data_IF_971399090496
#
_entry.id   IF_971399090496
#
_cell.length_a   1.000
_cell.length_b   1.000
_cell.length_c   1.000
_cell.angle_alpha   90.00
_cell.angle_beta   90.00
_cell.angle_gamma   90.00
#
_symmetry.space_group_name_H-M   'P 1'
#
loop_
_entity.id
_entity.type
_entity.pdbx_description
1 polymer ?
#
# COMPACT_ATOMS: atom_id res chain seq x y z
N UNK A 1 7.12 -20.54 11.21
CA UNK A 1 6.89 -20.85 9.26
C UNK A 1 7.25 -19.45 8.82
N UNK A 2 8.60 -19.57 7.59
CA UNK A 2 9.13 -18.32 7.07
C UNK A 2 8.42 -18.19 5.71
N UNK A 3 7.89 -16.97 5.21
CA UNK A 3 7.21 -16.53 4.17
C UNK A 3 7.96 -15.26 3.30
N UNK A 4 7.71 -14.69 2.18
CA UNK A 4 7.79 -13.83 2.14
C UNK A 4 6.49 -13.28 1.51
N UNK A 5 6.41 -11.94 1.58
CA UNK A 5 5.35 -10.61 1.71
C UNK A 5 5.26 -9.75 0.97
N UNK A 6 4.48 -9.42 0.27
CA UNK A 6 4.44 -7.88 -0.57
C UNK A 6 3.16 -6.97 -0.38
N UNK A 7 3.02 -6.00 0.19
CA UNK A 7 1.61 -5.81 0.83
C UNK A 7 1.41 -4.28 0.40
N UNK A 8 2.14 -3.64 -0.58
CA UNK A 8 2.57 -2.23 -1.45
C UNK A 8 2.48 -2.89 -2.90
N UNK A 9 1.21 -3.00 -3.92
CA UNK A 9 0.90 -2.81 -4.82
C UNK A 9 0.13 -2.14 -5.48
N UNK A 10 -0.30 -1.60 -6.77
CA UNK A 10 -1.44 -0.95 -7.29
C UNK A 10 -1.96 -1.87 -8.55
N UNK A 11 -3.44 -1.65 -8.13
CA UNK A 11 -4.17 -2.64 -9.36
C UNK A 11 -4.59 -1.60 -10.81
N UNK A 12 -4.82 -2.00 -11.55
CA UNK A 12 -5.01 -0.76 -12.88
C UNK A 12 -6.18 -0.03 -12.74
N UNK A 13 -6.67 0.16 -11.78
CA UNK A 13 -7.21 1.27 -11.61
C UNK A 13 -6.49 2.57 -11.26
N UNK A 14 -5.18 2.19 -10.74
CA UNK A 14 -4.06 3.14 -10.44
C UNK A 14 -3.16 4.08 -11.91
N UNK A 15 -3.35 5.29 -11.45
CA UNK A 15 -2.41 5.90 -12.73
C UNK A 15 -1.24 5.09 -12.83
N UNK A 16 -0.92 5.63 -14.22
CA UNK A 16 0.58 4.93 -14.56
C UNK A 16 0.80 3.27 -14.03
N UNK A 17 -0.47 2.75 -13.46
CA UNK A 17 -0.49 0.84 -13.37
C UNK A 17 -0.37 0.20 -14.87
N UNK A 18 -0.08 -1.35 -14.85
CA UNK A 18 -0.40 -1.90 -16.18
C UNK A 18 -2.11 -2.45 -15.90
N UNK A 19 -2.50 -2.64 -17.41
CA UNK A 19 -3.79 -2.96 -17.32
C UNK A 19 -4.18 -4.55 -16.68
N UNK A 20 -3.01 -5.27 -16.49
CA UNK A 20 -2.66 -6.79 -16.08
C UNK A 20 -2.46 -6.96 -14.80
N UNK A 21 -2.49 -5.28 -13.95
CA UNK A 21 -2.50 -5.57 -12.38
C UNK A 21 -4.04 -5.86 -11.90
N UNK A 22 -4.57 -7.25 -12.19
CA UNK A 22 -5.68 -7.69 -11.51
C UNK A 22 -5.32 -8.83 -10.86
N UNK A 23 -6.13 -9.35 -9.92
CA UNK A 23 -5.80 -10.76 -8.78
C UNK A 23 -5.48 -12.29 -9.73
N UNK A 24 -6.52 -12.56 -10.79
CA UNK A 24 -5.51 -13.32 -11.59
C UNK A 24 -4.12 -13.13 -11.87
N UNK A 25 -3.51 -12.31 -12.18
CA UNK A 25 -2.42 -12.08 -12.82
C UNK A 25 -1.74 -11.76 -11.88
N UNK A 26 -2.12 -11.42 -10.34
CA UNK A 26 -1.36 -11.05 -9.15
C UNK A 26 -1.14 -12.36 -8.61
N UNK A 27 -2.16 -13.36 -8.43
CA UNK A 27 -1.89 -14.90 -7.61
C UNK A 27 -1.15 -15.51 -8.42
N UNK A 28 -1.27 -15.14 -9.52
CA UNK A 28 0.08 -16.16 -10.60
C UNK A 28 1.33 -15.96 -10.81
N UNK A 29 1.71 -14.07 -10.46
CA UNK A 29 3.01 -13.97 -10.73
C UNK A 29 3.59 -13.75 -9.11
N UNK A 30 2.63 -14.01 -8.01
CA UNK A 30 2.88 -13.90 -6.16
C UNK A 30 3.70 -15.64 -6.09
N UNK A 31 2.63 -16.46 -7.38
CA UNK A 31 3.41 -17.96 -6.78
C UNK A 31 4.52 -18.28 -7.53
N UNK A 32 4.64 -17.68 -9.03
CA UNK A 32 6.28 -17.51 -9.46
C UNK A 32 7.48 -16.72 -8.74
N UNK A 33 7.03 -15.96 -8.12
CA UNK A 33 8.13 -15.39 -7.55
C UNK A 33 8.06 -15.66 -5.81
N UNK A 34 7.24 -16.96 -5.55
CA UNK A 34 7.49 -17.40 -4.09
C UNK A 34 6.89 -16.14 -3.23
N UNK A 35 5.91 -15.30 -3.42
CA UNK A 35 5.24 -14.54 -2.61
C UNK A 35 4.05 -15.36 -1.96
N UNK A 36 3.81 -15.49 -0.62
CA UNK A 36 3.01 -16.30 -0.10
C UNK A 36 1.53 -15.71 0.63
N UNK A 37 2.15 -14.24 0.34
CA UNK A 37 1.04 -13.29 1.07
C UNK A 37 1.37 -11.77 0.47
N UNK A 38 0.36 -11.44 -0.34
CA UNK A 38 0.27 -9.82 -0.99
C UNK A 38 -0.46 -9.33 -0.78
N UNK A 39 -0.56 -8.09 -0.44
CA UNK A 39 -1.57 -6.85 -0.24
C UNK A 39 -1.99 -6.42 -1.43
N UNK A 40 -3.49 -6.46 -1.61
CA UNK A 40 -4.80 -5.88 -2.68
C UNK A 40 -4.19 -4.79 -3.92
N UNK A 41 -3.66 -3.85 -2.60
CA UNK A 41 -3.65 -2.72 -3.01
C UNK A 41 -5.17 -2.09 -3.42
N UNK A 42 -4.85 -0.69 -3.73
CA UNK A 42 -5.93 0.23 -4.12
C UNK A 42 -7.33 -0.56 -3.35
N UNK A 43 -7.63 -1.31 -2.50
CA UNK A 43 -9.26 -1.51 -2.03
C UNK A 43 -10.22 -0.05 -1.88
N UNK A 44 -9.55 1.15 -1.64
CA UNK A 44 -10.26 2.56 -1.94
C UNK A 44 -10.95 2.38 -3.02
N UNK A 45 -10.48 2.22 -4.36
CA UNK A 45 -11.13 2.41 -5.19
C UNK A 45 -12.76 1.20 -5.98
N UNK A 46 -13.99 1.60 -6.10
CA UNK A 46 -15.27 1.05 -5.83
C UNK A 46 -15.18 -0.08 -6.93
N UNK A 47 -14.34 0.00 -7.63
CA UNK A 47 -14.27 -0.55 -9.19
C UNK A 47 -13.49 -1.99 -8.59
N UNK A 48 -12.29 -1.56 -7.67
CA UNK A 48 -10.92 -2.56 -7.39
C UNK A 48 -11.83 -3.77 -6.08
N UNK A 49 -12.85 -2.70 -5.49
CA UNK A 49 -13.11 -3.23 -4.27
C UNK A 49 -14.07 -4.41 -4.53
N UNK A 50 -15.17 -3.73 -5.83
CA UNK A 50 -15.96 -5.35 -6.25
C UNK A 50 -15.22 -6.36 -6.98
N UNK A 51 -14.20 -6.34 -7.41
CA UNK A 51 -13.43 -7.05 -8.35
C UNK A 51 -12.80 -8.28 -6.74
N UNK A 52 -12.49 -6.85 -6.08
CA UNK A 52 -11.92 -8.22 -4.72
C UNK A 52 -12.72 -8.78 -4.01
N UNK A 53 -14.04 -8.52 -3.98
CA UNK A 53 -15.19 -9.13 -3.01
C UNK A 53 -15.67 -9.91 -4.22
N UNK A 54 -15.58 -10.38 -5.20
CA UNK A 54 -15.64 -11.34 -5.82
C UNK A 54 -14.94 -12.57 -6.10
N UNK A 55 -13.64 -12.06 -6.38
CA UNK A 55 -12.28 -13.02 -6.24
C UNK A 55 -12.00 -14.02 -5.30
N UNK A 56 -11.93 -12.85 -3.94
CA UNK A 56 -11.03 -13.37 -3.14
C UNK A 56 -11.68 -14.09 -2.07
N UNK A 57 -11.68 -15.29 -1.51
CA UNK A 57 -12.40 -16.04 -0.67
C UNK A 57 -11.92 -15.66 0.61
N UNK A 58 -12.70 -15.76 1.71
CA UNK A 58 -12.17 -15.89 3.18
C UNK A 58 -11.48 -16.79 3.57
N UNK A 59 -10.65 -16.46 4.16
CA UNK A 59 -9.35 -17.90 5.08
C UNK A 59 -9.74 -17.81 7.09
N UNK A 60 -9.49 -18.76 7.53
CA UNK A 60 -9.54 -18.89 9.00
C UNK A 60 -8.92 -17.79 10.08
N UNK A 61 -8.03 -17.58 9.41
CA UNK A 61 -7.07 -16.61 9.71
C UNK A 61 -7.00 -15.05 9.39
N UNK A 62 -8.43 -14.51 9.30
CA UNK A 62 -8.28 -13.08 8.78
C UNK A 62 -8.01 -12.51 7.48
N UNK A 63 -7.07 -13.63 6.63
CA UNK A 63 -6.53 -13.47 5.31
C UNK A 63 -7.26 -13.73 4.27
N UNK A 64 -7.44 -13.56 2.95
CA UNK A 64 -7.68 -14.04 1.67
C UNK A 64 -7.32 -14.67 0.96
N UNK A 65 -7.84 -15.65 -0.09
CA UNK A 65 -7.13 -16.92 -0.96
C UNK A 65 -7.68 -15.91 -2.27
N UNK A 66 -6.90 -16.26 -3.15
CA UNK A 66 -6.94 -16.99 -4.62
C UNK A 66 -5.79 -17.61 -5.48
N UNK A 67 -6.55 -18.80 -5.49
CA UNK A 67 -5.78 -19.98 -5.38
C UNK A 67 -5.11 -19.92 -4.32
N UNK A 68 -3.75 -20.32 -4.53
CA UNK A 68 -2.50 -20.78 -3.29
C UNK A 68 -2.47 -19.57 -2.80
N UNK A 69 -2.39 -18.70 -3.72
CA UNK A 69 -1.90 -17.46 -2.98
C UNK A 69 -2.81 -16.55 -2.03
N UNK A 70 -1.95 -16.07 -0.71
CA UNK A 70 -2.96 -15.25 0.23
C UNK A 70 -2.89 -13.77 0.10
N UNK A 71 -4.21 -12.95 0.60
CA UNK A 71 -4.28 -11.64 0.50
C UNK A 71 -4.41 -10.77 1.62
N UNK A 72 -4.31 -8.92 2.41
CA UNK A 72 -4.28 -9.21 2.67
C UNK A 72 -4.89 -7.55 2.24
N UNK A 73 -5.90 -7.17 3.04
CA UNK A 73 -6.69 -5.97 2.17
C UNK A 73 -5.86 -4.60 2.29
N UNK A 74 -5.09 -4.20 1.92
CA UNK A 74 -4.32 -3.07 1.65
C UNK A 74 -4.58 -1.89 0.25
N UNK A 75 -4.38 -0.93 1.08
CA UNK A 75 -4.07 0.15 0.04
C UNK A 75 -3.57 1.18 0.55
N UNK A 76 -2.98 2.50 -1.12
CA UNK A 76 -2.02 3.98 -0.28
C UNK A 76 -3.27 5.27 -0.69
N UNK A 77 -3.51 5.85 0.12
CA UNK A 77 -4.02 7.03 0.36
C UNK A 77 -2.72 8.36 0.17
N UNK A 78 -2.77 9.14 -0.68
CA UNK A 78 -2.04 10.32 -1.06
C UNK A 78 -2.61 11.47 -0.22
N UNK A 79 -2.17 11.79 0.93
CA UNK A 79 -1.83 12.94 2.01
C UNK A 79 -1.64 14.43 1.18
N UNK A 80 -2.33 15.04 0.64
CA UNK A 80 -2.16 16.28 0.22
C UNK A 80 -2.54 17.55 0.96
N UNK A 81 -2.10 18.45 2.29
CA UNK A 81 -2.20 19.39 2.92
C UNK A 81 -0.87 20.45 3.27
N UNK A 82 -1.40 21.14 4.12
CA UNK A 82 -0.19 22.43 4.33
C UNK A 82 -0.46 22.15 6.15
N UNK A 83 1.26 21.88 6.73
CA UNK A 83 1.16 21.98 8.25
C UNK A 83 2.60 22.68 7.95
N UNK A 84 2.71 23.52 9.23
CA UNK A 84 4.24 25.15 9.48
C UNK A 84 4.39 25.41 8.22
N UNK A 85 3.43 26.14 7.54
CA UNK A 85 3.35 26.98 6.44
C UNK A 85 4.56 26.48 5.08
N UNK A 86 4.34 24.66 5.55
CA UNK A 86 4.97 23.82 4.27
C UNK A 86 3.72 23.12 3.45
N UNK A 87 3.68 23.33 2.13
CA UNK A 87 3.19 21.99 1.88
C UNK A 87 3.61 20.23 1.76
N UNK A 88 2.92 19.73 2.11
CA UNK A 88 3.27 18.22 2.58
C UNK A 88 2.67 17.40 1.93
N UNK A 89 3.07 16.39 1.60
CA UNK A 89 2.60 15.36 0.41
C UNK A 89 3.03 13.90 0.96
N UNK A 90 2.19 13.42 1.71
CA UNK A 90 2.43 12.42 2.53
C UNK A 90 1.67 10.67 1.52
N UNK A 91 2.20 9.63 1.41
CA UNK A 91 1.89 8.37 1.26
C UNK A 91 1.56 7.52 1.95
N UNK A 92 0.74 7.04 2.21
CA UNK A 92 0.09 6.06 4.04
C UNK A 92 -0.27 4.95 3.37
N UNK A 93 0.36 3.32 3.63
CA UNK A 93 -0.31 1.98 3.32
C UNK A 93 -1.23 1.87 4.00
N UNK A 94 -2.57 1.58 4.20
CA UNK A 94 -3.43 1.32 4.96
C UNK A 94 -3.61 -0.23 4.73
N UNK A 95 -3.67 -1.07 5.91
CA UNK A 95 -4.29 -2.39 6.45
C UNK A 95 -5.48 -2.54 7.02
N UNK A 96 -6.28 -3.58 6.50
CA UNK A 96 -7.81 -3.51 6.73
C UNK A 96 -7.89 -5.15 7.04
N UNK A 97 -8.62 -5.35 8.45
CA UNK A 97 -8.99 -6.44 8.57
C UNK A 97 -10.06 -7.00 8.06
N UNK A 98 -10.65 -6.72 7.29
CA UNK A 98 -12.26 -7.45 6.81
C UNK A 98 -12.79 -6.34 6.16
N UNK A 99 -13.52 -6.57 4.64
CA UNK A 99 -14.23 -5.90 4.03
C UNK A 99 -15.26 -5.07 4.87
N UNK A 100 -15.65 -5.05 5.93
CA UNK A 100 -16.41 -4.24 6.51
C UNK A 100 -15.80 -3.17 7.40
N UNK A 101 -14.76 -3.27 7.33
CA UNK A 101 -13.75 -2.15 7.75
C UNK A 101 -13.40 -1.57 6.72
N UNK A 102 -12.70 -1.89 5.67
CA UNK A 102 -12.65 -1.23 4.54
C UNK A 102 -14.24 -0.44 3.90
N UNK A 103 -15.38 -0.94 3.96
CA UNK A 103 -16.72 -0.21 3.90
C UNK A 103 -16.43 1.25 4.26
N UNK A 104 -16.66 1.24 6.14
CA UNK A 104 -16.07 2.10 7.07
C UNK A 104 -14.80 3.13 6.47
N UNK A 105 -13.70 2.38 6.15
CA UNK A 105 -13.04 3.78 5.98
C UNK A 105 -13.19 4.30 4.99
N UNK A 106 -13.55 3.55 3.53
CA UNK A 106 -14.31 4.40 2.49
C UNK A 106 -15.71 5.56 2.78
N UNK A 107 -16.17 5.52 3.85
CA UNK A 107 -17.46 6.07 3.86
C UNK A 107 -16.63 6.93 4.27
N UNK A 108 -15.98 6.89 5.43
CA UNK A 108 -15.23 8.09 6.77
C UNK A 108 -14.46 9.10 5.23
N UNK A 109 -13.72 8.40 4.71
CA UNK A 109 -12.59 9.04 3.34
C UNK A 109 -13.91 10.09 2.62
N UNK A 110 -15.39 9.70 2.03
CA UNK A 110 -16.10 9.91 1.27
C UNK A 110 -16.33 11.57 2.08
N UNK A 111 -16.93 11.19 3.10
CA UNK A 111 -17.19 12.33 4.32
C UNK A 111 -16.69 13.46 4.09
N UNK A 112 -15.07 12.98 4.20
CA UNK A 112 -14.17 13.93 3.91
C UNK A 112 -13.95 14.45 2.74
N UNK A 113 -14.55 14.31 1.77
CA UNK A 113 -14.82 14.69 0.50
C UNK A 113 -13.26 13.82 -0.92
N UNK A 114 -13.11 12.61 0.19
CA UNK A 114 -12.18 11.97 -0.70
C UNK A 114 -12.75 11.62 -2.25
N UNK A 115 -12.21 11.73 -3.57
CA UNK A 115 -12.84 11.11 -4.75
C UNK A 115 -11.77 9.91 -5.08
N UNK A 116 -12.83 8.85 -4.33
CA UNK A 116 -12.32 7.50 -4.62
C UNK A 116 -12.57 6.69 -5.88
N UNK A 117 -13.45 7.18 -6.43
CA UNK A 117 -13.51 6.45 -8.24
C UNK A 117 -12.04 7.58 -9.54
N UNK A 118 -11.38 8.50 -9.04
CA UNK A 118 -10.73 8.85 -10.02
C UNK A 118 -9.52 8.46 -9.98
N UNK A 119 -8.94 7.01 -9.13
CA UNK A 119 -7.47 6.74 -8.67
C UNK A 119 -7.56 5.66 -7.80
N UNK A 120 -7.09 4.42 -7.89
CA UNK A 120 -6.39 3.57 -7.05
C UNK A 120 -6.29 4.29 -6.05
N UNK A 121 -5.27 5.13 -5.88
CA UNK A 121 -4.61 6.01 -4.73
C UNK A 121 -5.46 7.20 -4.57
N UNK A 122 -6.16 7.47 -3.77
CA UNK A 122 -7.40 8.43 -4.00
C UNK A 122 -6.26 9.62 -3.05
N UNK A 123 -6.36 10.83 -3.52
CA UNK A 123 -5.91 11.77 -3.03
C UNK A 123 -6.89 12.67 -2.19
N UNK A 124 -6.38 13.09 -0.79
CA UNK A 124 -7.14 13.41 -0.07
C UNK A 124 -6.75 15.00 1.10
N UNK A 125 -7.04 15.43 1.51
CA UNK A 125 -7.30 16.88 2.33
C UNK A 125 -6.22 17.12 3.65
N UNK A 126 -6.44 16.04 3.94
CA UNK A 126 -6.47 15.49 5.40
C UNK A 126 -4.71 15.35 5.77
N UNK A 127 -4.47 15.86 6.70
CA UNK A 127 -2.95 15.73 7.35
C UNK A 127 -2.89 14.02 7.48
N UNK A 128 -1.06 13.82 7.68
CA UNK A 128 -1.36 12.26 7.77
C UNK A 128 -1.77 11.55 9.16
N UNK A 129 -1.45 12.78 10.21
CA UNK A 129 -1.96 12.55 11.60
C UNK A 129 -3.61 12.29 11.32
N UNK A 130 -4.77 12.91 10.65
CA UNK A 130 -5.89 12.73 10.59
C UNK A 130 -6.33 11.63 9.56
N UNK A 131 -5.45 11.18 9.00
CA UNK A 131 -6.01 10.05 8.07
C UNK A 131 -5.60 8.62 8.79
N UNK A 132 -4.63 8.68 10.02
CA UNK A 132 -4.89 8.03 11.25
C UNK A 132 -5.77 7.77 11.94
N UNK A 133 -5.96 9.43 12.80
CA UNK A 133 -7.41 9.18 13.48
C UNK A 133 -8.63 8.58 12.30
N UNK A 134 -8.59 9.08 11.40
CA UNK A 134 -9.84 8.36 10.62
C UNK A 134 -9.96 6.92 10.58
N UNK A 135 -8.72 6.28 10.29
CA UNK A 135 -8.48 5.34 10.24
C UNK A 135 -8.77 4.51 11.51
N UNK A 136 -8.29 4.70 12.36
CA UNK A 136 -8.36 4.09 13.71
C UNK A 136 -9.90 3.84 14.21
N UNK A 137 -10.26 5.32 14.25
CA UNK A 137 -11.81 5.55 14.77
C UNK A 137 -13.19 4.34 13.63
N UNK A 138 -12.66 4.48 11.98
CA UNK A 138 -13.06 2.91 11.29
C UNK A 138 -12.72 1.89 11.78
N UNK A 139 -11.82 1.43 12.12
CA UNK A 139 -11.58 0.05 12.73
C UNK A 139 -10.47 -0.10 13.55
N UNK A 140 -10.10 0.59 14.94
CA UNK A 140 -9.25 0.23 15.69
C UNK A 140 -8.17 -0.94 15.29
N UNK A 141 -8.47 -1.93 14.57
CA UNK A 141 -7.61 -3.02 14.49
C UNK A 141 -6.97 -2.63 12.54
N UNK A 142 -7.33 -1.63 12.33
CA UNK A 142 -6.68 -1.45 11.02
C UNK A 142 -5.32 -0.99 11.51
N UNK A 143 -4.12 -0.97 10.45
CA UNK A 143 -2.74 -0.79 10.44
C UNK A 143 -2.19 0.20 9.68
N UNK A 144 -1.34 1.01 10.17
CA UNK A 144 -1.00 2.01 8.84
C UNK A 144 0.78 2.33 8.68
N UNK A 145 0.94 2.26 7.73
CA UNK A 145 2.30 2.29 7.75
C UNK A 145 2.59 3.46 6.34
N UNK A 146 3.61 4.49 6.53
CA UNK A 146 4.23 5.45 5.90
C UNK A 146 4.83 4.70 4.98
N UNK A 147 4.83 5.26 3.85
CA UNK A 147 5.24 4.10 2.47
C UNK A 147 6.28 5.28 2.18
N UNK A 148 7.08 4.63 1.77
CA UNK A 148 8.84 4.79 0.50
C UNK A 148 8.61 5.29 1.32
N UNK A 149 9.44 5.64 2.64
CA UNK A 149 9.79 6.81 3.63
C UNK A 149 11.07 7.40 3.28
N UNK A 150 11.78 7.25 2.43
CA UNK A 150 13.17 7.91 2.01
C UNK A 150 12.68 8.37 0.61
N UNK A 151 11.57 7.95 -0.23
CA UNK A 151 11.79 8.58 -1.79
C UNK A 151 11.56 10.32 -1.34
N UNK A 152 12.41 10.97 -2.52
CA UNK A 152 12.50 12.34 -2.26
C UNK A 152 10.85 13.17 -2.20
N UNK A 153 9.92 12.52 -2.99
CA UNK A 153 8.51 12.67 -3.12
C UNK A 153 7.40 11.85 -2.60
N UNK A 154 6.39 12.39 -2.06
CA UNK A 154 5.20 12.05 -1.27
C UNK A 154 5.56 10.98 0.05
N UNK A 155 6.70 10.86 0.85
CA UNK A 155 7.44 10.01 1.65
C UNK A 155 7.98 10.86 2.78
N UNK A 156 7.58 9.80 4.08
CA UNK A 156 7.59 10.73 5.16
C UNK A 156 8.49 11.44 5.63
N UNK A 157 10.03 10.99 5.42
CA UNK A 157 11.51 11.89 4.72
C UNK A 157 11.71 12.42 3.98
N UNK A 158 10.71 12.35 3.00
CA UNK A 158 11.47 12.91 1.78
C UNK A 158 11.96 14.28 1.54
N UNK A 159 12.94 14.35 1.00
CA UNK A 159 13.29 16.04 0.65
C UNK A 159 12.95 17.13 0.23
N UNK A 160 11.20 16.80 -0.76
CA UNK A 160 10.51 17.93 -1.31
C UNK A 160 9.63 18.18 -0.09
N UNK A 161 8.99 17.51 0.36
CA UNK A 161 7.68 17.63 1.05
C UNK A 161 7.96 17.04 2.43
N UNK A 162 9.07 16.00 2.82
CA UNK A 162 8.93 15.42 4.21
C UNK A 162 8.79 16.07 5.49
N UNK A 163 8.95 15.53 6.45
CA UNK A 163 9.53 15.91 8.11
C UNK A 163 10.64 15.49 8.49
N UNK A 164 10.73 15.80 9.81
CA UNK A 164 12.42 15.72 10.45
C UNK A 164 12.15 13.99 10.94
N UNK A 165 10.72 14.15 11.59
CA UNK A 165 10.50 13.11 12.42
C UNK A 165 9.27 12.55 12.21
N UNK A 166 9.05 11.11 12.54
CA UNK A 166 7.46 10.64 12.51
C UNK A 166 6.61 11.31 13.69
N UNK A 167 7.32 12.30 15.16
CA UNK A 167 6.52 12.90 16.08
C UNK A 167 5.92 14.09 14.59
N UNK A 168 6.67 14.85 14.27
CA UNK A 168 6.06 16.33 13.48
C UNK A 168 4.87 15.79 12.37
N UNK A 169 5.40 14.31 11.79
CA UNK A 169 4.37 14.10 10.89
C UNK A 169 3.16 13.63 11.57
N UNK A 170 2.90 12.69 12.59
CA UNK A 170 1.92 12.06 12.61
C UNK A 170 1.22 12.70 14.33
N UNK A 171 2.19 13.39 15.18
CA UNK A 171 2.02 14.28 16.28
C UNK A 171 1.56 13.29 17.68
N UNK A 172 -0.45 13.45 18.13
CA UNK A 172 -0.68 12.33 18.79
C UNK A 172 -0.85 10.87 18.34
N UNK A 173 -0.51 10.71 17.24
CA UNK A 173 -1.09 9.53 16.28
C UNK A 173 -0.16 8.67 16.43
N UNK A 174 0.96 9.20 16.09
CA UNK A 174 2.71 8.41 16.38
C UNK A 174 2.49 7.05 16.73
N UNK A 175 2.28 7.17 18.35
CA UNK A 175 1.76 5.66 18.92
C UNK A 175 1.24 4.01 17.84
N UNK A 176 0.21 4.59 17.20
CA UNK A 176 -0.50 3.92 16.25
C UNK A 176 0.77 3.57 14.89
N UNK A 177 1.89 4.04 14.62
CA UNK A 177 2.80 4.10 13.83
C UNK A 177 3.65 2.91 14.36
N UNK A 178 3.74 1.80 13.74
CA UNK A 178 4.06 0.76 14.33
C UNK A 178 5.11 0.09 13.49
N UNK A 179 5.52 0.27 11.82
CA UNK A 179 5.89 0.09 10.88
C UNK A 179 6.63 1.04 10.24
N UNK A 180 7.06 1.10 9.35
CA UNK A 180 7.90 1.85 8.14
C UNK A 180 8.27 1.05 7.02
N UNK A 181 7.76 1.78 5.76
CA UNK A 181 8.05 0.84 4.48
C UNK A 181 9.45 1.76 4.23
N UNK A 182 10.70 0.84 3.74
CA UNK A 182 11.97 1.02 3.36
C UNK A 182 12.22 2.61 1.63
N UNK A 183 10.66 1.63 1.16
CA UNK A 183 10.81 2.38 -0.49
C UNK A 183 12.23 1.25 -1.00
N UNK A 184 12.35 1.99 -1.95
CA UNK A 184 12.94 1.60 -3.28
C UNK A 184 14.36 2.59 -2.88
N UNK A 185 14.37 3.69 -2.38
CA UNK A 185 15.36 5.02 -2.34
C UNK A 185 16.30 4.21 -0.70
N UNK A 186 16.37 2.96 -0.28
CA UNK A 186 16.86 2.99 1.01
C UNK A 186 16.97 1.36 1.48
N UNK A 187 17.34 1.00 1.92
CA UNK A 187 17.44 -0.35 2.52
C UNK A 187 16.97 -0.72 4.25
N UNK A 188 17.12 -1.57 4.93
CA UNK A 188 16.59 -2.03 6.29
C UNK A 188 18.06 -1.74 7.32
N UNK A 189 19.45 -1.69 6.59
CA UNK A 189 20.50 -1.40 7.20
C UNK A 189 20.77 -0.03 7.29
N UNK A 190 20.01 0.95 6.45
CA UNK A 190 20.25 2.19 6.13
C UNK A 190 19.11 2.65 7.51
N UNK A 191 17.96 2.13 7.79
CA UNK A 191 16.68 2.56 8.42
C UNK A 191 17.49 2.48 9.91
N UNK A 192 18.18 1.20 10.15
CA UNK A 192 18.35 0.78 11.47
C UNK A 192 19.51 1.77 12.26
N UNK A 193 20.11 2.61 11.50
CA UNK A 193 21.15 3.42 11.99
C UNK A 193 20.37 5.04 12.42
N UNK A 194 19.29 5.11 12.33
CA UNK A 194 18.08 6.03 12.67
C UNK A 194 17.47 6.20 13.93
N UNK A 195 18.20 6.61 15.40
CA UNK A 195 17.69 6.37 16.49
C UNK A 195 15.96 6.39 16.53
N UNK A 196 15.29 7.36 15.99
CA UNK A 196 13.96 7.45 15.44
C UNK A 196 13.07 6.61 15.35
N UNK A 197 14.23 5.10 14.79
CA UNK A 197 13.18 4.34 14.07
C UNK A 197 13.68 3.20 14.79
N UNK A 198 14.18 3.14 15.63
CA UNK A 198 14.19 1.94 17.16
C UNK A 198 13.16 1.06 16.74
N UNK A 199 11.83 1.83 17.47
CA UNK A 199 10.66 1.54 17.86
C UNK A 199 9.93 1.06 16.91
N UNK A 200 10.01 0.97 15.82
CA UNK A 200 9.11 0.50 14.47
C UNK A 200 9.93 -0.42 13.40
N UNK A 201 9.26 -1.61 12.83
CA UNK A 201 9.65 -2.57 12.23
C UNK A 201 9.72 -2.17 10.90
N UNK A 202 10.74 -2.32 10.43
CA UNK A 202 11.30 -2.09 9.55
C UNK A 202 10.74 -3.18 8.02
N UNK A 203 9.62 -3.08 7.18
CA UNK A 203 9.15 -3.54 5.78
C UNK A 203 9.98 -3.05 5.00
N UNK A 204 10.00 -3.88 3.61
CA UNK A 204 10.20 -3.49 1.94
C UNK A 204 9.38 -4.19 1.69
N UNK A 205 8.61 -3.29 0.73
CA UNK A 205 7.29 -3.79 -0.38
C UNK A 205 7.93 -3.27 -1.57
N UNK A 206 7.69 -3.78 -2.83
CA UNK A 206 8.12 -3.48 -4.14
C UNK A 206 7.06 -2.07 -4.59
N UNK A 207 6.19 -1.67 -4.14
CA UNK A 207 5.11 -0.57 -4.68
C UNK A 207 5.02 -0.97 -6.59
N UNK A 208 4.44 -2.00 -6.44
CA UNK A 208 4.15 -2.38 -7.88
C UNK A 208 3.17 -1.89 -9.01
N UNK A 209 3.92 -1.49 -9.90
CA UNK A 209 2.73 -1.09 -10.52
C UNK A 209 2.89 -1.69 -12.00
N UNK A 210 3.65 -3.09 -12.28
CA UNK A 210 3.36 -3.86 -13.20
C UNK A 210 3.45 -5.37 -12.98
N UNK A 211 2.65 -6.67 -13.27
CA UNK A 211 3.74 -7.87 -13.24
C UNK A 211 4.68 -8.13 -14.23
N UNK A 212 5.51 -8.93 -13.99
CA UNK A 212 6.79 -8.59 -15.30
C UNK A 212 6.22 -8.63 -16.27
N UNK A 213 6.59 -8.14 -17.13
CA UNK A 213 6.85 -7.72 -18.53
C UNK A 213 6.63 -10.12 -18.90
N UNK A 214 6.04 -10.04 -19.65
CA UNK A 214 6.35 -11.23 -20.66
C UNK A 214 7.51 -11.11 -21.17
N UNK A 215 8.47 -11.64 -21.14
CA UNK A 215 9.58 -11.82 -21.89
C UNK A 215 9.04 -12.38 -23.00
N UNK A 216 8.66 -11.91 -24.11
CA UNK A 216 8.39 -12.96 -24.98
C UNK A 216 9.35 -14.01 -25.57
N UNK A 217 9.37 -15.13 -24.82
CA UNK A 217 10.43 -16.42 -25.63
C UNK A 217 9.96 -15.78 -26.62
N UNK A 218 11.08 -16.06 -27.71
CA UNK A 218 10.59 -16.04 -29.01
C UNK A 218 10.38 -17.32 -29.04
N UNK A 219 9.16 -17.72 -30.26
CA UNK A 219 9.18 -19.49 -30.47
C UNK A 219 10.69 -19.53 -30.91
N UNK A 220 11.29 -20.53 -30.46
CA UNK A 220 12.78 -21.16 -31.29
C UNK A 220 12.47 -20.94 -32.68
N UNK A 221 13.50 -20.67 -33.30
CA UNK A 221 13.31 -19.76 -35.35
C UNK A 221 13.06 -21.18 -35.55
N UNK A 222 12.02 -21.86 -36.28
CA UNK A 222 11.86 -22.93 -37.03
C UNK A 222 12.30 -22.63 -38.31
N UNK A 223 13.69 -22.37 -38.39
CA UNK A 223 13.90 -22.10 -39.72
C UNK A 223 14.54 -23.87 -40.22
N UNK A 224 13.46 -24.41 -41.03
CA UNK A 224 13.83 -25.95 -41.98
C UNK A 224 15.20 -25.46 -43.25
N UNK A 225 16.21 -26.01 -42.93
CA UNK A 225 17.43 -25.95 -44.12
C UNK A 225 16.38 -27.05 -45.48
#
# INVERSE_FOLDING_TARGET
MIFIADFHIHSRYSRAVSPDMDIDNLARWARIKGIKLMGTGDFTHPLWLAELKEKLKPTDNGLFSCGETHFILTGEVNSIYTQSNKPRRIHNLIFAPSFGAVERINRKLLSRGARLRSDGRPIVGLSARDLVELVMDASPQSFIVPAHAWTPWYSVFGTKSGFDSLEECFGDMRPYIQAIETGLSSDPAMNWRISGLDQVAIISCSDSHSPPARSAAKPPSSTPN
#
